data_IF_661014638973
#
_entry.id   IF_661014638973
#
_cell.length_a   1.000
_cell.length_b   1.000
_cell.length_c   1.000
_cell.angle_alpha   90.00
_cell.angle_beta   90.00
_cell.angle_gamma   90.00
#
_symmetry.space_group_name_H-M   'P 1'
#
loop_
_entity.id
_entity.type
_entity.pdbx_description
1 polymer ?
#
# COMPACT_ATOMS: atom_id res chain seq x y z
N UNK A 1 -36.68 7.39 24.54
CA UNK A 1 -36.78 5.89 23.88
C UNK A 1 -35.42 5.46 22.72
N UNK A 2 -34.78 4.63 23.38
CA UNK A 2 -33.80 4.21 22.94
C UNK A 2 -33.58 3.68 20.96
N UNK A 3 -32.83 3.40 20.27
CA UNK A 3 -32.66 3.05 18.95
C UNK A 3 -31.54 2.61 18.74
N UNK A 4 -31.48 1.42 17.60
CA UNK A 4 -30.35 1.02 17.08
C UNK A 4 -29.77 1.48 15.52
N UNK A 5 -28.77 2.04 15.27
CA UNK A 5 -28.71 2.12 13.71
C UNK A 5 -26.84 1.69 13.69
N UNK A 6 -26.01 1.02 12.41
CA UNK A 6 -24.69 1.28 12.07
C UNK A 6 -24.11 1.91 11.20
N UNK A 7 -22.98 2.38 12.11
CA UNK A 7 -21.93 2.74 11.00
C UNK A 7 -20.64 1.88 11.13
N UNK A 8 -20.17 2.28 9.29
CA UNK A 8 -19.34 1.71 8.49
C UNK A 8 -18.77 2.50 7.77
N UNK A 9 -17.84 2.42 7.43
CA UNK A 9 -17.04 3.07 6.07
C UNK A 9 -17.31 2.63 5.07
N UNK A 10 -17.43 1.52 5.06
CA UNK A 10 -16.71 0.46 3.54
C UNK A 10 -17.93 -0.74 3.66
N UNK A 11 -18.62 -1.12 2.61
CA UNK A 11 -18.61 -0.24 1.75
C UNK A 11 -19.45 0.90 1.19
N UNK A 12 -19.51 1.72 0.92
CA UNK A 12 -20.05 2.90 0.60
C UNK A 12 -21.54 2.84 -0.39
N UNK A 13 -22.72 2.75 0.38
CA UNK A 13 -23.80 2.24 -0.29
C UNK A 13 -24.46 2.70 -1.54
N UNK A 14 -23.94 3.98 -1.64
CA UNK A 14 -24.15 4.77 -2.86
C UNK A 14 -22.99 5.02 -3.84
N UNK A 15 -22.58 4.26 -3.81
CA UNK A 15 -21.35 4.14 -5.13
C UNK A 15 -22.10 2.95 -5.53
N UNK A 16 -21.38 2.57 -7.04
CA UNK A 16 -21.55 1.02 -7.97
C UNK A 16 -20.97 0.35 -7.45
N UNK A 17 -21.37 -0.81 -7.58
CA UNK A 17 -20.60 -2.08 -6.74
C UNK A 17 -19.41 -2.26 -7.60
N UNK A 18 -19.41 -1.86 -8.64
CA UNK A 18 -18.08 -1.71 -9.96
C UNK A 18 -17.22 -0.50 -9.35
N UNK A 19 -17.62 0.34 -9.05
CA UNK A 19 -17.30 2.03 -8.01
C UNK A 19 -15.25 1.09 -7.54
N UNK A 20 -14.25 1.88 -7.94
CA UNK A 20 -12.75 1.58 -7.45
C UNK A 20 -13.00 1.59 -5.96
N UNK A 21 -13.86 2.43 -5.57
CA UNK A 21 -13.56 2.41 -3.82
C UNK A 21 -14.32 1.16 -3.25
N UNK A 22 -15.08 0.91 -3.63
CA UNK A 22 -15.50 -0.65 -3.16
C UNK A 22 -15.38 -1.29 -3.60
N UNK A 23 -14.52 -1.76 -4.55
CA UNK A 23 -13.65 -3.26 -5.31
C UNK A 23 -12.01 -2.84 -4.33
N UNK A 24 -11.74 -1.74 -4.03
CA UNK A 24 -10.27 -1.84 -2.64
C UNK A 24 -11.04 -1.81 -1.58
N UNK A 25 -12.09 -1.72 -1.18
CA UNK A 25 -12.40 -2.39 -0.28
C UNK A 25 -12.48 -4.06 0.18
N UNK A 26 -13.04 -4.56 -0.73
CA UNK A 26 -12.87 -5.72 -1.37
C UNK A 26 -11.34 -6.63 -1.31
N UNK A 27 -10.77 -5.64 -2.19
CA UNK A 27 -9.39 -5.97 -2.33
C UNK A 27 -8.33 -6.29 -0.87
N UNK A 28 -9.26 -5.61 0.15
CA UNK A 28 -8.42 -5.00 1.53
C UNK A 28 -8.83 -6.15 2.53
N UNK A 29 -9.92 -7.19 2.54
CA UNK A 29 -11.13 -7.76 2.99
C UNK A 29 -10.77 -9.18 2.09
N UNK A 30 -9.61 -9.73 1.23
CA UNK A 30 -9.70 -10.94 0.45
C UNK A 30 -9.86 -12.53 1.76
N UNK A 31 -9.01 -12.15 2.93
CA UNK A 31 -9.08 -13.03 4.06
C UNK A 31 -10.38 -13.06 4.62
N UNK A 32 -11.09 -11.92 4.69
CA UNK A 32 -12.30 -11.89 5.42
C UNK A 32 -13.49 -12.49 5.02
N UNK A 33 -13.49 -12.78 3.20
CA UNK A 33 -14.42 -13.34 2.43
C UNK A 33 -15.83 -12.10 3.11
N UNK A 34 -15.70 -11.13 2.95
CA UNK A 34 -16.62 -10.27 2.81
C UNK A 34 -16.61 -10.02 1.40
N UNK A 35 -17.87 -9.93 0.72
CA UNK A 35 -17.99 -9.72 -0.76
C UNK A 35 -19.18 -8.55 -0.69
N UNK A 36 -18.72 -7.67 -1.61
CA UNK A 36 -19.84 -6.90 -1.78
C UNK A 36 -20.61 -7.06 -2.94
N UNK A 37 -22.15 -6.90 -2.42
CA UNK A 37 -23.51 -7.01 -3.11
C UNK A 37 -24.49 -5.81 -3.41
N UNK A 38 -25.23 -6.47 -4.58
CA UNK A 38 -26.63 -5.49 -4.24
C UNK A 38 -27.36 -5.64 -3.15
N UNK A 39 -27.61 -4.81 -2.15
CA UNK A 39 -29.06 -4.62 -1.48
C UNK A 39 -30.11 -5.35 -2.06
N UNK A 40 -30.68 -6.77 -2.41
CA UNK A 40 -31.76 -6.75 -3.28
C UNK A 40 -33.05 -6.51 -1.93
N UNK A 41 -32.90 -6.56 -0.72
CA UNK A 41 -34.09 -5.55 0.58
C UNK A 41 -33.99 -4.12 0.05
N UNK A 42 -33.39 -3.57 -0.37
CA UNK A 42 -32.98 -1.96 -0.77
C UNK A 42 -33.63 -2.21 -1.93
N UNK A 43 -33.47 -2.72 -2.82
CA UNK A 43 -34.07 -2.53 -4.68
C UNK A 43 -35.09 -3.10 -4.73
N UNK A 44 -35.65 -4.05 -3.79
CA UNK A 44 -37.31 -4.35 -3.77
C UNK A 44 -37.97 -3.19 -3.08
N UNK A 45 -37.59 -2.66 -1.87
CA UNK A 45 -38.61 -1.80 -1.02
C UNK A 45 -38.48 -0.61 -1.64
N UNK A 46 -37.58 -0.12 -2.54
CA UNK A 46 -37.28 1.10 -2.93
C UNK A 46 -37.19 1.64 -4.46
N UNK A 47 -36.78 0.37 -4.99
CA UNK A 47 -36.38 0.37 -6.71
C UNK A 47 -35.01 0.96 -6.64
N UNK A 48 -34.16 1.37 -5.98
CA UNK A 48 -32.57 1.57 -5.81
C UNK A 48 -31.65 0.84 -5.87
N UNK A 49 -30.47 0.71 -6.27
CA UNK A 49 -29.88 -0.38 -6.43
C UNK A 49 -28.80 0.64 -4.88
N UNK A 50 -28.89 -0.01 -4.29
CA UNK A 50 -27.58 0.25 -2.86
C UNK A 50 -26.43 -1.56 -2.78
N UNK A 51 -25.38 -0.55 -2.42
CA UNK A 51 -24.21 -1.68 -2.41
C UNK A 51 -23.81 -2.23 -0.71
N UNK A 52 -24.10 -3.51 -0.53
CA UNK A 52 -23.75 -3.72 1.13
C UNK A 52 -23.13 -5.17 0.68
N UNK A 53 -22.93 -5.85 1.76
CA UNK A 53 -21.93 -7.47 1.86
C UNK A 53 -22.70 -8.44 2.30
N UNK A 54 -22.22 -9.47 2.14
CA UNK A 54 -23.03 -10.99 1.99
C UNK A 54 -22.90 -11.10 3.51
N UNK A 55 -22.17 -11.02 4.56
CA UNK A 55 -23.01 -10.98 5.93
C UNK A 55 -24.10 -10.19 6.57
N UNK A 56 -23.99 -9.04 6.34
CA UNK A 56 -25.42 -8.40 6.80
C UNK A 56 -26.30 -8.81 6.01
N UNK A 57 -26.11 -8.28 4.89
CA UNK A 57 -27.29 -9.31 3.72
C UNK A 57 -27.98 -10.78 4.33
N UNK A 58 -27.25 -11.43 4.51
CA UNK A 58 -27.95 -12.60 4.97
C UNK A 58 -28.29 -12.65 6.72
N UNK A 59 -27.71 -11.50 7.51
CA UNK A 59 -27.95 -11.44 8.95
C UNK A 59 -29.53 -10.30 9.09
N UNK A 60 -29.43 -9.65 8.21
CA UNK A 60 -30.69 -8.89 7.94
C UNK A 60 -31.99 -9.14 8.67
N UNK A 61 -32.74 -10.30 7.40
CA UNK A 61 -34.33 -10.79 8.26
C UNK A 61 -34.19 -11.42 9.65
N UNK A 62 -32.89 -11.75 10.28
CA UNK A 62 -32.83 -12.03 11.76
C UNK A 62 -33.09 -10.50 12.60
N UNK A 63 -32.06 -9.88 12.42
CA UNK A 63 -31.97 -8.49 13.08
C UNK A 63 -33.43 -7.49 12.91
N UNK A 64 -33.70 -7.64 11.41
CA UNK A 64 -34.78 -7.09 11.25
C UNK A 64 -36.32 -7.83 12.28
N UNK A 65 -36.28 -8.74 12.40
CA UNK A 65 -37.53 -9.40 13.54
C UNK A 65 -36.62 -9.24 15.04
N UNK A 66 -35.38 -9.43 15.73
CA UNK A 66 -35.52 -8.93 16.90
C UNK A 66 -35.65 -7.50 16.96
N UNK A 67 -35.29 -6.33 15.84
CA UNK A 67 -35.75 -5.23 16.48
C UNK A 67 -37.30 -4.64 16.50
N UNK A 68 -37.96 -5.64 15.82
CA UNK A 68 -39.53 -5.44 15.56
C UNK A 68 -40.04 -6.41 16.99
N UNK A 69 -39.82 -7.03 17.41
CA UNK A 69 -40.12 -7.39 18.95
C UNK A 69 -39.62 -6.30 19.73
N UNK A 70 -38.41 -6.06 19.91
CA UNK A 70 -38.40 -4.51 20.70
C UNK A 70 -38.65 -3.34 20.36
N UNK A 71 -39.08 -3.11 19.72
CA UNK A 71 -39.63 -1.91 19.30
C UNK A 71 -41.18 -1.82 19.11
N UNK A 72 -42.00 -2.56 18.88
CA UNK A 72 -43.27 -2.96 18.18
C UNK A 72 -43.44 -2.35 16.68
N UNK A 73 -42.83 -2.02 16.50
CA UNK A 73 -42.71 -1.47 14.99
C UNK A 73 -41.69 -1.86 14.04
N UNK A 74 -42.21 -2.23 12.37
CA UNK A 74 -40.54 -2.30 11.73
C UNK A 74 -39.95 -0.77 11.26
N UNK A 75 -38.70 -0.86 11.58
CA UNK A 75 -37.90 0.33 11.41
C UNK A 75 -37.15 0.25 10.06
N UNK A 76 -36.69 -0.64 9.65
CA UNK A 76 -35.82 -0.64 8.79
C UNK A 76 -35.99 -1.76 7.59
N UNK A 77 -36.10 -1.32 5.98
CA UNK A 77 -37.01 -2.16 5.52
C UNK A 77 -35.24 -2.99 4.34
N UNK A 78 -34.21 -2.57 5.01
CA UNK A 78 -32.57 -2.76 4.64
C UNK A 78 -31.76 -2.71 5.45
N UNK A 79 -30.82 -3.46 5.08
CA UNK A 79 -29.53 -3.18 5.99
C UNK A 79 -28.63 -1.88 5.54
N UNK A 80 -28.90 -1.50 4.66
CA UNK A 80 -28.86 -0.10 3.85
C UNK A 80 -29.61 0.84 4.65
N UNK A 81 -30.97 1.04 4.98
CA UNK A 81 -31.74 1.52 5.59
C UNK A 81 -30.90 1.99 7.11
N UNK A 82 -30.54 0.66 8.07
CA UNK A 82 -29.94 0.29 9.10
C UNK A 82 -28.50 1.36 8.91
N UNK A 83 -28.05 1.78 8.02
CA UNK A 83 -26.33 2.46 8.02
C UNK A 83 -26.84 3.71 7.87
N UNK A 84 -26.05 4.66 8.71
CA UNK A 84 -25.67 6.22 8.66
C UNK A 84 -24.33 6.61 7.82
N UNK A 85 -23.82 5.63 6.64
CA UNK A 85 -22.63 6.38 6.02
C UNK A 85 -22.93 7.45 4.91
N UNK A 86 -22.72 8.68 5.02
CA UNK A 86 -22.75 9.40 4.37
C UNK A 86 -21.74 9.90 3.08
N UNK A 87 -20.42 9.29 3.07
CA UNK A 87 -19.20 9.40 2.97
C UNK A 87 -19.15 9.59 1.50
N UNK A 88 -20.04 9.03 0.36
CA UNK A 88 -20.07 9.82 -1.06
C UNK A 88 -20.38 11.17 -0.80
N UNK A 89 -21.64 11.50 -0.58
CA UNK A 89 -21.86 13.21 -0.31
C UNK A 89 -20.60 13.89 0.28
N UNK A 90 -19.71 13.90 0.60
CA UNK A 90 -18.59 14.31 1.44
C UNK A 90 -17.14 13.92 0.15
N UNK A 91 -16.96 13.74 -0.93
CA UNK A 91 -16.04 12.90 -1.76
C UNK A 91 -16.38 14.37 -2.99
N UNK A 92 -15.47 15.30 -2.34
CA UNK A 92 -15.13 16.60 -3.56
C UNK A 92 -14.19 16.83 -4.42
N UNK A 93 -14.02 15.09 -5.33
CA UNK A 93 -13.06 14.80 -5.93
C UNK A 93 -12.99 13.58 -6.00
N UNK A 94 -14.06 13.04 -7.42
CA UNK A 94 -14.20 11.56 -7.46
C UNK A 94 -13.11 10.73 -8.16
N UNK A 95 -12.57 12.01 -9.01
CA UNK A 95 -10.96 11.12 -10.21
C UNK A 95 -10.21 11.11 -9.05
N UNK A 96 -9.58 12.29 -8.52
CA UNK A 96 -8.58 11.67 -6.86
C UNK A 96 -8.76 10.43 -6.26
N UNK A 97 -9.74 10.22 -5.76
CA UNK A 97 -10.17 9.32 -4.99
C UNK A 97 -10.19 7.57 -6.05
N UNK A 98 -10.67 7.78 -7.44
CA UNK A 98 -10.85 6.37 -8.12
C UNK A 98 -9.34 6.19 -7.97
N UNK A 99 -8.67 6.56 -8.84
CA UNK A 99 -7.27 6.66 -8.86
C UNK A 99 -6.38 6.45 -7.59
N UNK A 100 -6.64 6.96 -6.55
CA UNK A 100 -5.77 6.32 -5.23
C UNK A 100 -6.69 4.99 -4.72
N UNK A 101 -7.62 4.61 -5.13
CA UNK A 101 -8.45 3.89 -5.14
C UNK A 101 -8.16 2.40 -5.73
N UNK A 102 -7.49 2.76 -7.21
CA UNK A 102 -7.16 1.73 -8.49
C UNK A 102 -5.90 1.31 -8.01
N UNK A 103 -4.81 2.25 -7.10
CA UNK A 103 -3.38 2.21 -6.84
C UNK A 103 -3.79 1.69 -5.83
N UNK A 104 -4.68 1.27 -4.71
CA UNK A 104 -4.84 0.54 -3.69
C UNK A 104 -5.15 -1.04 -4.28
N UNK A 105 -6.03 -1.14 -4.58
CA UNK A 105 -6.53 -2.28 -5.55
C UNK A 105 -5.15 -3.05 -5.92
N UNK A 106 -4.23 -2.37 -6.40
CA UNK A 106 -2.86 -2.71 -7.56
C UNK A 106 -2.11 -3.47 -6.19
N UNK A 107 -1.98 -2.47 -5.21
CA UNK A 107 -0.75 -2.82 -3.69
C UNK A 107 -1.62 -3.96 -2.95
N UNK A 108 -3.17 -3.93 -2.93
CA UNK A 108 -3.46 -5.49 -2.21
C UNK A 108 -2.49 -6.34 -3.33
N UNK A 109 -3.25 -6.13 -4.80
CA UNK A 109 -2.85 -7.29 -5.53
C UNK A 109 -1.21 -7.61 -5.53
N UNK A 110 -0.40 -7.23 -5.31
CA UNK A 110 1.45 -7.11 -5.47
C UNK A 110 1.47 -7.64 -4.04
N UNK A 111 0.74 -7.52 -2.80
CA UNK A 111 1.25 -7.65 -1.60
C UNK A 111 0.61 -9.63 -1.36
N UNK A 112 -0.66 -9.67 -1.82
CA UNK A 112 -1.16 -11.10 -1.73
C UNK A 112 -0.21 -11.91 -2.80
N UNK A 113 0.07 -11.38 -3.63
CA UNK A 113 1.51 -12.29 -4.88
C UNK A 113 2.81 -12.46 -3.95
N UNK A 114 3.04 -11.66 -2.97
CA UNK A 114 4.48 -11.70 -2.38
C UNK A 114 4.23 -12.56 -0.96
N UNK A 115 2.93 -12.53 -0.59
CA UNK A 115 2.44 -13.71 0.62
C UNK A 115 2.11 -14.73 -0.20
N UNK A 116 1.90 -15.22 -1.17
CA UNK A 116 1.68 -16.50 -1.91
C UNK A 116 2.72 -16.58 -2.45
N UNK A 117 4.28 -16.09 -2.53
CA UNK A 117 5.36 -16.43 -2.68
C UNK A 117 6.38 -17.10 -1.92
N UNK A 118 5.75 -16.27 -0.88
CA UNK A 118 6.59 -16.78 0.85
C UNK A 118 5.66 -18.10 1.34
N UNK A 119 4.87 -18.69 0.79
CA UNK A 119 4.11 -19.33 1.52
C UNK A 119 3.02 -19.37 2.69
N UNK A 120 2.51 -17.37 2.75
CA UNK A 120 1.60 -16.93 3.67
C UNK A 120 0.18 -17.20 3.50
N UNK A 121 -0.31 -17.40 2.13
CA UNK A 121 -1.31 -17.25 1.71
C UNK A 121 -1.84 -18.42 1.24
N UNK A 122 -3.11 -18.64 0.98
CA UNK A 122 -3.49 -19.49 -0.50
C UNK A 122 -3.59 -19.06 -2.07
N UNK A 123 -3.95 -20.16 -2.49
CA UNK A 123 -4.05 -19.42 -4.14
C UNK A 123 -5.39 -18.87 -4.34
N UNK A 124 -5.95 -19.58 -3.10
CA UNK A 124 -7.50 -18.69 -3.75
C UNK A 124 -7.42 -17.55 -3.10
N UNK A 125 -6.55 -16.72 -2.66
CA UNK A 125 -6.75 -15.25 -2.03
C UNK A 125 -5.85 -14.71 -3.49
N UNK A 126 -5.17 -15.13 -4.41
CA UNK A 126 -4.56 -14.33 -5.19
C UNK A 126 -5.59 -14.46 -6.49
N UNK A 127 -6.44 -15.59 -6.45
CA UNK A 127 -7.13 -15.87 -7.66
C UNK A 127 -8.38 -15.01 -7.71
N UNK A 128 -8.88 -14.57 -6.21
CA UNK A 128 -9.54 -13.31 -5.40
C UNK A 128 -9.11 -11.87 -6.03
N UNK A 129 -7.93 -11.88 -5.89
CA UNK A 129 -7.31 -10.78 -5.57
C UNK A 129 -7.43 -10.06 -7.26
N UNK A 130 -7.06 -11.08 -8.04
CA UNK A 130 -6.81 -11.22 -9.81
C UNK A 130 -7.90 -11.30 -10.16
N UNK A 131 -9.28 -11.76 -9.83
CA UNK A 131 -10.51 -11.37 -10.03
C UNK A 131 -10.89 -9.20 -10.28
N UNK A 132 -10.83 -8.94 -9.15
CA UNK A 132 -11.10 -8.24 -8.64
C UNK A 132 -10.33 -6.70 -9.61
N UNK A 133 -8.85 -7.32 -9.96
CA UNK A 133 -8.22 -6.49 -10.58
C UNK A 133 -9.11 -6.64 -12.15
N UNK A 134 -9.16 -7.83 -13.02
CA UNK A 134 -10.22 -7.98 -13.91
C UNK A 134 -11.60 -7.40 -14.43
N UNK A 135 -12.09 -7.24 -12.90
CA UNK A 135 -13.37 -6.44 -12.81
C UNK A 135 -13.18 -5.21 -13.49
N UNK A 136 -11.86 -4.61 -13.16
CA UNK A 136 -11.88 -3.23 -13.22
C UNK A 136 -10.75 -3.04 -14.66
N UNK A 137 -10.42 -3.87 -15.14
CA UNK A 137 -9.40 -3.82 -16.52
C UNK A 137 -8.11 -3.89 -15.95
N UNK A 138 -7.72 -3.75 -14.82
CA UNK A 138 -6.25 -3.46 -14.21
C UNK A 138 -5.14 -4.35 -14.19
N UNK A 139 -3.91 -3.86 -14.97
CA UNK A 139 -2.75 -4.04 -14.84
C UNK A 139 -2.04 -4.17 -13.59
N UNK A 140 -0.86 -4.88 -13.40
CA UNK A 140 -0.15 -4.46 -12.88
C UNK A 140 0.92 -2.92 -13.34
N UNK A 141 1.10 -2.65 -14.58
CA UNK A 141 1.79 -1.37 -15.23
C UNK A 141 0.92 -0.60 -15.33
N UNK A 142 -0.12 -0.41 -14.54
CA UNK A 142 -0.77 1.07 -14.32
C UNK A 142 -0.15 1.52 -12.99
N UNK A 143 0.36 0.75 -11.92
CA UNK A 143 1.14 1.59 -11.66
C UNK A 143 2.43 2.05 -11.61
N UNK A 144 2.56 3.27 -11.83
CA UNK A 144 3.58 3.74 -12.81
C UNK A 144 4.93 3.75 -11.95
N UNK A 145 5.10 3.59 -10.72
CA UNK A 145 6.45 3.39 -10.12
C UNK A 145 6.79 1.61 -10.44
N UNK A 146 5.94 0.70 -10.17
CA UNK A 146 6.27 -0.80 -10.59
C UNK A 146 6.40 -0.93 -11.70
N UNK A 147 5.96 -0.18 -12.99
CA UNK A 147 6.26 -0.21 -14.46
C UNK A 147 8.17 0.25 -14.45
N UNK A 148 8.16 1.33 -13.73
CA UNK A 148 9.83 2.05 -13.70
C UNK A 148 10.44 1.34 -13.51
N UNK A 149 10.25 0.83 -11.60
CA UNK A 149 11.41 -0.74 -11.52
C UNK A 149 11.59 -1.42 -12.06
N UNK A 150 10.65 -2.16 -12.76
CA UNK A 150 10.63 -3.28 -13.73
C UNK A 150 11.21 -3.44 -14.82
N UNK A 151 10.83 -2.35 -15.80
CA UNK A 151 11.67 -1.87 -17.15
C UNK A 151 13.34 -1.83 -16.09
N UNK A 152 13.83 -0.30 -15.26
CA UNK A 152 15.05 -0.55 -15.30
C UNK A 152 15.86 -1.81 -14.81
N UNK A 153 15.05 -2.52 -13.80
CA UNK A 153 15.47 -4.08 -13.64
C UNK A 153 16.21 -5.02 -14.65
N UNK A 154 15.11 -4.61 -15.73
CA UNK A 154 14.96 -5.89 -16.98
C UNK A 154 16.42 -5.21 -17.68
N UNK A 155 16.27 -4.26 -17.99
CA UNK A 155 17.30 -3.33 -18.83
C UNK A 155 18.88 -3.64 -18.12
N UNK A 156 18.94 -3.34 -16.86
CA UNK A 156 20.06 -3.35 -16.06
C UNK A 156 20.45 -4.80 -15.83
N UNK A 157 19.52 -6.07 -15.55
CA UNK A 157 20.13 -7.26 -15.17
C UNK A 157 20.48 -7.14 -13.56
N UNK A 158 19.84 -6.17 -13.24
CA UNK A 158 20.24 -5.94 -11.32
C UNK A 158 18.61 -5.28 -10.92
N UNK A 159 18.62 -5.57 -9.14
CA UNK A 159 17.63 -5.15 -8.03
C UNK A 159 17.77 -3.62 -8.17
N UNK A 160 16.50 -3.56 -8.21
CA UNK A 160 15.87 -1.93 -8.47
C UNK A 160 14.69 -1.48 -7.60
N UNK A 161 14.78 -0.65 -7.10
CA UNK A 161 14.12 -0.07 -6.50
C UNK A 161 13.56 1.63 -6.72
N UNK A 162 12.09 1.79 -6.98
CA UNK A 162 11.74 2.86 -7.58
C UNK A 162 11.10 3.91 -5.74
N UNK A 163 11.19 5.09 -5.94
CA UNK A 163 10.09 5.96 -5.37
C UNK A 163 9.83 6.68 -5.95
N UNK A 164 8.30 6.74 -6.37
CA UNK A 164 7.28 8.22 -6.25
C UNK A 164 7.37 9.15 -5.17
N UNK A 165 7.79 10.63 -5.88
CA UNK A 165 8.05 11.75 -5.12
C UNK A 165 6.81 12.22 -4.38
N UNK A 166 6.42 13.17 -3.80
CA UNK A 166 4.83 14.14 -4.14
C UNK A 166 4.96 14.80 -4.88
N UNK A 167 5.54 15.09 -5.44
CA UNK A 167 5.71 16.09 -6.64
C UNK A 167 5.23 14.95 -8.47
N UNK A 168 5.35 13.95 -8.07
CA UNK A 168 5.68 13.21 -9.51
C UNK A 168 6.92 12.53 -9.64
N UNK A 169 7.63 12.87 -9.12
CA UNK A 169 9.08 12.31 -9.83
C UNK A 169 9.68 11.21 -9.15
N UNK A 170 9.97 10.32 -10.09
CA UNK A 170 9.98 8.52 -10.29
C UNK A 170 12.00 8.74 -9.66
N UNK A 171 11.98 8.66 -8.44
CA UNK A 171 13.68 8.52 -8.47
C UNK A 171 13.91 6.86 -8.72
N UNK A 172 14.73 6.31 -9.01
CA UNK A 172 15.25 4.83 -8.98
C UNK A 172 16.97 4.88 -8.09
N UNK A 173 17.00 3.62 -7.42
CA UNK A 173 17.75 2.89 -6.68
C UNK A 173 18.60 1.94 -7.60
N UNK A 174 19.59 1.60 -7.92
CA UNK A 174 20.08 0.14 -7.82
C UNK A 174 21.19 -0.52 -7.31
N UNK A 175 20.95 -1.50 -7.03
CA UNK A 175 21.64 -2.26 -5.83
C UNK A 175 23.75 -2.34 -6.54
N UNK A 176 24.01 -2.54 -5.71
CA UNK A 176 26.03 -1.83 -6.13
C UNK A 176 26.83 -3.03 -5.02
N UNK A 177 27.63 -2.73 -5.00
CA UNK A 177 29.09 -3.95 -4.75
C UNK A 177 28.64 -3.37 -3.34
N UNK A 178 28.56 -2.37 -2.82
CA UNK A 178 28.24 -1.91 -1.64
C UNK A 178 26.93 -1.66 -0.68
N UNK A 179 25.86 -1.16 -1.35
CA UNK A 179 24.12 -0.56 -1.00
C UNK A 179 23.21 -1.45 -1.58
N UNK A 180 22.46 -2.09 -1.19
CA UNK A 180 21.39 -2.37 -1.36
C UNK A 180 20.02 -1.42 -2.28
N UNK A 181 19.58 -2.04 -3.07
CA UNK A 181 18.78 -1.32 -4.20
C UNK A 181 18.43 -0.35 -2.88
N UNK A 182 17.31 -0.51 -1.56
CA UNK A 182 16.64 0.26 -1.11
C UNK A 182 17.26 1.14 -0.26
N UNK A 183 18.64 0.96 -0.03
CA UNK A 183 19.64 2.25 0.23
C UNK A 183 19.77 3.30 -0.69
N UNK A 184 20.26 2.71 -1.73
CA UNK A 184 20.53 3.61 -3.09
C UNK A 184 19.37 4.10 -3.33
N UNK A 185 18.15 3.67 -3.15
CA UNK A 185 16.57 4.26 -3.89
C UNK A 185 16.67 5.45 -2.65
N UNK A 186 16.62 5.76 -1.16
CA UNK A 186 16.77 6.19 0.00
C UNK A 186 17.82 7.39 -0.68
N UNK A 187 18.75 7.42 -0.65
CA UNK A 187 19.87 8.14 -0.94
C UNK A 187 19.62 8.85 -2.25
N UNK A 188 19.03 8.45 -3.09
CA UNK A 188 18.77 9.15 -4.24
C UNK A 188 17.45 10.30 -4.13
N UNK A 189 16.52 9.43 -3.51
CA UNK A 189 15.24 10.46 -3.03
C UNK A 189 15.30 11.34 -2.35
N UNK A 190 16.59 11.18 -0.71
CA UNK A 190 16.52 12.13 -0.07
C UNK A 190 17.68 13.48 -0.80
N UNK A 191 18.52 13.09 -1.68
CA UNK A 191 19.39 14.12 -2.53
C UNK A 191 17.97 14.82 -2.92
N UNK A 192 17.31 14.37 -3.82
CA UNK A 192 16.18 15.06 -4.58
C UNK A 192 15.71 16.16 -3.88
N UNK A 193 14.68 15.79 -2.79
CA UNK A 193 14.28 16.45 -1.87
C UNK A 193 14.56 17.70 -0.75
N UNK A 194 16.09 17.20 -0.90
CA UNK A 194 17.42 18.18 -0.22
C UNK A 194 17.99 19.87 -1.09
N UNK A 195 17.23 19.18 -2.55
CA UNK A 195 17.65 19.89 -3.70
C UNK A 195 19.57 19.62 -3.59
N UNK A 196 19.99 18.50 -3.34
CA UNK A 196 21.66 18.05 -2.80
C UNK A 196 22.33 17.40 -4.68
N UNK A 197 23.11 18.36 -4.99
CA UNK A 197 23.85 17.12 -6.38
C UNK A 197 23.71 16.04 -6.44
N UNK A 198 23.70 15.19 -7.74
CA UNK A 198 23.64 13.78 -7.76
C UNK A 198 25.36 13.24 -6.90
N UNK A 199 26.33 14.30 -7.28
CA UNK A 199 27.55 13.68 -7.41
C UNK A 199 28.00 13.75 -5.88
N UNK A 200 27.32 14.51 -5.21
CA UNK A 200 27.99 14.67 -3.89
C UNK A 200 27.59 13.35 -3.10
N UNK A 201 28.76 12.98 -2.47
CA UNK A 201 28.76 12.20 -1.15
C UNK A 201 28.13 12.37 0.36
N UNK A 202 26.77 12.02 0.41
CA UNK A 202 26.45 11.64 1.94
C UNK A 202 26.98 10.85 2.74
N UNK A 203 27.33 10.17 2.25
CA UNK A 203 28.09 8.90 3.19
C UNK A 203 29.69 8.94 3.06
N UNK A 204 30.43 8.93 4.47
CA UNK A 204 31.75 9.30 4.26
C UNK A 204 32.48 7.92 3.75
N UNK A 205 32.69 7.98 2.57
CA UNK A 205 33.56 6.31 2.09
C UNK A 205 34.64 6.00 2.97
N UNK A 206 34.95 6.19 4.51
CA UNK A 206 35.60 5.77 5.33
C UNK A 206 34.69 4.73 6.17
N UNK A 207 33.81 5.56 6.31
CA UNK A 207 32.99 4.58 7.43
C UNK A 207 31.93 3.92 6.29
N UNK A 208 31.82 3.87 5.29
CA UNK A 208 31.35 2.81 4.53
C UNK A 208 31.82 1.79 4.19
N UNK A 209 33.57 2.16 4.21
CA UNK A 209 34.50 0.72 4.14
C UNK A 209 34.83 0.04 4.97
N UNK A 210 34.63 0.90 6.44
CA UNK A 210 34.25 0.37 8.01
C UNK A 210 33.29 -0.96 8.01
N UNK A 211 32.23 -0.35 8.07
CA UNK A 211 30.98 -1.13 8.26
C UNK A 211 31.11 -2.37 7.09
N UNK A 212 31.23 -2.27 5.98
CA UNK A 212 31.46 -3.10 4.74
C UNK A 212 32.20 -4.19 4.98
N UNK A 213 33.71 -4.12 5.82
CA UNK A 213 34.74 -4.72 5.90
C UNK A 213 34.64 -5.46 7.39
N UNK A 214 33.59 -4.88 8.21
CA UNK A 214 32.94 -5.35 9.55
C UNK A 214 31.49 -6.85 9.11
N UNK A 215 31.14 -6.44 8.42
CA UNK A 215 30.24 -7.39 7.53
C UNK A 215 30.73 -8.50 7.04
N UNK A 216 31.65 -7.95 5.86
CA UNK A 216 32.43 -8.95 5.22
C UNK A 216 33.21 -10.04 6.15
N UNK A 217 33.52 -9.85 7.47
CA UNK A 217 34.08 -11.04 8.42
C UNK A 217 33.45 -11.72 9.50
N UNK A 218 31.91 -10.91 9.76
CA UNK A 218 30.82 -11.53 10.55
C UNK A 218 29.51 -11.96 9.78
N UNK A 219 29.24 -12.21 9.11
CA UNK A 219 29.23 -12.85 7.96
C UNK A 219 29.01 -13.55 7.55
N UNK A 220 28.57 -14.67 8.18
CA UNK A 220 28.73 -15.85 7.39
C UNK A 220 27.64 -16.41 6.60
N UNK A 221 27.74 -16.89 5.19
CA UNK A 221 26.99 -16.99 3.89
C UNK A 221 25.98 -16.05 4.09
N UNK A 222 26.09 -14.93 4.56
CA UNK A 222 24.93 -14.02 3.91
C UNK A 222 25.28 -12.83 2.86
N UNK A 223 24.36 -11.78 2.69
CA UNK A 223 24.98 -10.63 1.88
C UNK A 223 25.86 -9.55 2.53
N UNK A 224 26.66 -9.21 2.18
CA UNK A 224 27.43 -8.24 2.94
C UNK A 224 27.09 -6.94 2.56
N UNK A 225 26.10 -6.57 1.59
CA UNK A 225 25.12 -4.74 1.41
C UNK A 225 25.18 -3.96 2.28
N UNK A 226 25.24 -3.23 2.83
CA UNK A 226 24.37 -2.26 3.37
C UNK A 226 23.31 -1.81 3.16
N UNK A 227 22.15 -1.97 4.37
CA UNK A 227 20.73 -2.08 4.19
C UNK A 227 20.76 -0.80 4.22
N UNK A 228 19.07 -0.47 4.50
CA UNK A 228 18.48 1.12 4.93
C UNK A 228 18.82 1.49 5.59
N UNK A 229 18.25 0.29 7.39
CA UNK A 229 19.13 0.87 8.53
C UNK A 229 20.43 1.26 8.88
N UNK A 230 21.07 0.23 8.06
CA UNK A 230 22.66 0.02 8.43
C UNK A 230 22.83 2.00 7.67
N UNK A 231 22.49 2.12 6.68
CA UNK A 231 22.89 3.51 6.04
C UNK A 231 22.24 4.73 6.68
N UNK A 232 20.97 4.90 7.38
CA UNK A 232 20.59 6.05 8.15
C UNK A 232 21.49 5.93 9.39
N UNK A 233 21.43 4.93 9.96
CA UNK A 233 22.76 4.70 11.44
C UNK A 233 23.81 6.16 10.70
N UNK A 234 24.74 4.94 9.46
CA UNK A 234 25.92 6.17 9.23
C UNK A 234 25.43 7.68 8.66
N UNK A 235 24.58 8.01 7.69
CA UNK A 235 24.01 9.28 7.76
C UNK A 235 24.21 10.25 9.04
N UNK A 236 23.34 9.30 10.29
CA UNK A 236 23.66 10.39 11.13
C UNK A 236 24.64 10.69 12.11
N UNK A 237 25.60 9.90 11.87
CA UNK A 237 27.17 9.92 12.05
C UNK A 237 27.22 11.07 10.93
N UNK A 238 27.41 11.02 10.08
CA UNK A 238 27.98 11.94 9.14
C UNK A 238 27.58 13.26 9.39
N UNK A 239 26.00 13.42 9.75
CA UNK A 239 25.32 14.55 9.95
C UNK A 239 26.03 15.68 10.99
N UNK A 240 26.80 15.01 11.90
CA UNK A 240 27.47 15.94 13.04
C UNK A 240 28.61 16.36 12.32
N UNK A 241 28.97 16.59 10.95
CA UNK A 241 30.22 16.92 10.31
C UNK A 241 29.92 17.41 9.68
N UNK A 242 28.82 16.67 8.27
CA UNK A 242 28.50 17.41 7.71
C UNK A 242 27.12 18.25 7.42
N UNK A 243 27.29 19.25 7.24
CA UNK A 243 25.71 20.20 7.05
C UNK A 243 24.71 19.87 5.70
N UNK A 244 25.66 19.08 4.54
CA UNK A 244 24.35 19.13 3.62
C UNK A 244 23.95 17.07 4.16
N UNK A 245 23.96 16.67 4.78
CA UNK A 245 23.53 15.71 5.48
C UNK A 245 22.34 15.78 6.32
N UNK A 246 22.99 16.97 7.31
CA UNK A 246 22.13 17.41 8.47
C UNK A 246 20.76 17.62 7.85
N UNK A 247 20.89 18.90 6.69
CA UNK A 247 20.02 19.03 6.10
C UNK A 247 18.61 17.82 5.11
N UNK A 248 19.64 17.11 4.39
CA UNK A 248 18.99 15.89 3.94
C UNK A 248 18.06 15.20 5.33
N UNK A 249 18.38 15.21 6.42
CA UNK A 249 17.94 14.12 7.73
C UNK A 249 16.82 15.34 8.01
N UNK A 250 16.50 16.54 7.75
CA UNK A 250 15.41 17.45 8.68
C UNK A 250 14.45 17.31 7.38
N UNK A 251 14.32 16.67 6.13
CA UNK A 251 13.18 16.14 5.22
C UNK A 251 12.90 14.78 5.41
N UNK A 252 13.04 14.33 5.97
CA UNK A 252 12.70 12.92 5.73
C UNK A 252 11.14 12.54 6.04
N UNK A 253 10.64 13.84 6.67
CA UNK A 253 9.17 13.71 6.59
C UNK A 253 8.50 13.74 5.32
N UNK A 254 8.61 14.51 4.41
CA UNK A 254 8.68 14.57 3.04
C UNK A 254 8.55 13.30 2.38
N UNK A 255 9.30 12.05 2.71
CA UNK A 255 8.97 10.87 2.11
C UNK A 255 7.71 10.11 2.54
N UNK A 256 6.75 10.82 3.52
CA UNK A 256 5.75 9.97 4.12
C UNK A 256 4.99 9.69 3.17
N UNK A 257 4.02 9.14 2.69
CA UNK A 257 3.19 8.74 1.62
C UNK A 257 4.02 9.20 -0.11
N UNK A 258 4.94 9.11 0.04
CA UNK A 258 5.52 8.48 -1.04
C UNK A 258 5.24 6.85 -1.32
N UNK A 259 5.03 6.30 -2.52
CA UNK A 259 4.88 5.40 -3.40
C UNK A 259 6.14 4.97 -3.57
N UNK A 260 6.66 3.36 -3.26
CA UNK A 260 7.46 2.55 -4.36
C UNK A 260 7.24 1.17 -4.53
N UNK A 261 8.29 0.85 -5.14
CA UNK A 261 8.01 -1.16 -5.94
C UNK A 261 9.79 -1.04 -5.75
N UNK A 262 10.24 -2.41 -5.48
CA UNK A 262 10.93 -3.12 -5.86
C UNK A 262 11.10 -4.37 -6.50
N UNK A 263 11.87 -4.56 -7.20
CA UNK A 263 12.19 -5.50 -8.30
C UNK A 263 11.82 -6.89 -7.11
N UNK A 264 12.11 -7.22 -6.27
CA UNK A 264 11.90 -8.60 -5.62
C UNK A 264 11.16 -8.10 -4.24
N UNK A 265 11.18 -9.30 -3.57
CA UNK A 265 11.01 -9.01 -1.99
C UNK A 265 11.88 -8.58 -1.35
N UNK A 266 12.18 -7.74 -0.54
CA UNK A 266 13.08 -6.92 0.32
C UNK A 266 13.09 -7.75 2.01
N UNK A 267 13.94 -7.93 2.69
CA UNK A 267 13.97 -8.13 3.61
C UNK A 267 13.19 -7.37 4.83
N UNK A 268 12.68 -8.37 5.70
CA UNK A 268 12.23 -7.76 7.40
C UNK A 268 12.80 -6.78 7.72
N UNK A 269 14.00 -6.88 7.80
CA UNK A 269 15.02 -4.93 8.47
C UNK A 269 14.27 -3.74 6.93
N UNK A 270 14.51 -3.89 6.11
CA UNK A 270 14.42 -3.10 4.99
C UNK A 270 13.08 -2.22 4.86
N UNK A 271 12.32 -4.06 5.11
CA UNK A 271 10.80 -3.56 4.79
C UNK A 271 10.35 -2.40 5.88
N UNK A 272 10.82 -2.62 7.35
CA UNK A 272 10.38 -2.41 8.48
C UNK A 272 11.40 -0.81 8.51
N UNK A 273 12.37 -0.68 8.16
CA UNK A 273 12.62 0.73 7.70
C UNK A 273 12.27 1.77 6.92
N UNK A 274 11.83 1.02 5.44
CA UNK A 274 10.51 1.77 4.69
C UNK A 274 9.49 2.07 5.66
N UNK A 275 8.70 1.35 5.57
CA UNK A 275 7.41 1.75 6.60
C UNK A 275 7.56 2.76 7.66
N UNK A 276 8.28 2.78 8.50
CA UNK A 276 8.70 3.66 9.65
C UNK A 276 9.08 5.27 8.61
N UNK A 277 9.53 5.14 7.80
CA UNK A 277 10.08 6.13 6.53
C UNK A 277 8.24 6.65 6.31
N UNK A 278 7.29 6.06 6.22
CA UNK A 278 5.88 6.37 5.69
C UNK A 278 6.09 5.79 4.49
N UNK A 279 6.79 5.08 3.75
CA UNK A 279 6.63 4.64 2.13
C UNK A 279 6.04 3.63 1.91
N UNK A 280 4.93 3.76 1.33
CA UNK A 280 3.95 3.01 0.36
C UNK A 280 4.91 1.70 -0.52
N UNK A 281 5.29 1.08 0.27
CA UNK A 281 5.79 -0.69 -0.81
C UNK A 281 4.94 -1.59 -0.75
N UNK A 282 5.49 -1.49 -2.53
CA UNK A 282 5.23 -2.85 -3.23
C UNK A 282 6.40 -3.56 -3.75
N UNK A 283 6.65 -4.95 -3.76
CA UNK A 283 7.66 -5.82 -4.30
C UNK A 283 6.66 -6.78 -5.62
N UNK A 284 7.51 -7.29 -6.53
CA UNK A 284 7.47 -8.44 -6.98
C UNK A 284 7.71 -9.27 -6.73
N UNK A 285 6.80 -10.52 -7.26
CA UNK A 285 7.54 -12.04 -6.74
C UNK A 285 8.23 -12.77 -6.61
N UNK A 286 9.31 -12.33 -6.55
CA UNK A 286 10.65 -12.98 -6.84
C UNK A 286 11.31 -12.92 -5.84
N UNK A 287 12.23 -13.95 -5.43
CA UNK A 287 13.35 -13.16 -4.15
C UNK A 287 14.73 -13.47 -4.05
#
# INVERSE_FOLDING_TARGET
KAGYAKFETFPVWNLSLLNPVNIAYEAATVDLKDVNMIDPFHSDAYGINAVNYNRDISSFPILKNILLKITGKDIYKSPTDMGVNMIKDCIIDEDVVKKAAIDEIIRRYYNTLCEYKQKNCEKEAVDIAKSLMDKLELTLADRQVARVANEVAHEKGINILAIELSNGTIVTGKETEILSCASTAFLNAIKKIADIPDDEYLLSPTILDGIYKMKKKTSYNTSYLLDLPEVLIALSICAVTNESVKKALENLEKLRGCDAHCSYIIDKGELNALKNLGINLTCEPKM
#
